data_IF_453006674396
#
_entry.id   IF_453006674396
#
_cell.length_a   1.000
_cell.length_b   1.000
_cell.length_c   1.000
_cell.angle_alpha   90.00
_cell.angle_beta   90.00
_cell.angle_gamma   90.00
#
_symmetry.space_group_name_H-M   'P 1'
#
loop_
_entity.id
_entity.type
_entity.pdbx_description
1 polymer ?
#
# COMPACT_ATOMS: atom_id res chain seq x y z
N UNK A 1 9.75 -25.93 -8.00
CA UNK A 1 8.38 -26.47 -8.25
C UNK A 1 7.21 -24.79 -8.28
N UNK A 2 6.92 -24.78 -9.39
CA UNK A 2 6.08 -24.13 -9.81
C UNK A 2 4.53 -23.97 -8.78
N UNK A 3 4.64 -22.78 -8.45
CA UNK A 3 2.51 -23.32 -7.20
C UNK A 3 1.82 -22.76 -8.85
N UNK A 4 0.20 -23.53 -8.70
CA UNK A 4 -0.63 -23.27 -9.12
C UNK A 4 -1.18 -21.88 -9.03
N UNK A 5 -1.74 -21.49 -10.44
CA UNK A 5 -3.13 -20.10 -9.70
C UNK A 5 -3.78 -20.01 -8.88
N UNK A 6 -4.35 -21.67 -8.75
CA UNK A 6 -5.17 -21.06 -7.71
C UNK A 6 -5.14 -20.99 -6.13
N UNK A 7 -3.68 -21.93 -6.06
CA UNK A 7 -2.95 -21.62 -4.59
C UNK A 7 -2.54 -20.09 -4.58
N UNK A 8 -1.61 -19.63 -5.53
CA UNK A 8 -1.28 -18.22 -5.72
C UNK A 8 -2.38 -17.30 -5.42
N UNK A 9 -3.42 -17.02 -6.18
CA UNK A 9 -4.83 -16.36 -5.71
C UNK A 9 -5.38 -16.56 -4.35
N UNK A 10 -5.35 -17.92 -4.00
CA UNK A 10 -5.85 -18.21 -2.34
C UNK A 10 -4.69 -17.65 -1.14
N UNK A 11 -3.59 -17.46 -1.93
CA UNK A 11 -2.62 -16.74 -0.99
C UNK A 11 -2.80 -15.13 -1.10
N UNK A 12 -2.80 -14.31 -2.29
CA UNK A 12 -3.52 -13.14 -2.48
C UNK A 12 -4.57 -12.97 -2.04
N UNK A 13 -5.70 -13.52 -1.61
CA UNK A 13 -7.15 -13.69 -1.39
C UNK A 13 -6.86 -13.43 0.45
N UNK A 14 -6.25 -14.25 0.94
CA UNK A 14 -5.50 -14.18 2.38
C UNK A 14 -4.64 -12.65 3.09
N UNK A 15 -4.23 -12.65 2.08
CA UNK A 15 -2.81 -11.87 2.60
C UNK A 15 -4.01 -10.28 2.41
N UNK A 16 -4.85 -10.39 1.59
CA UNK A 16 -6.19 -9.18 1.34
C UNK A 16 -6.72 -8.69 2.68
N UNK A 17 -6.77 -9.98 3.28
CA UNK A 17 -7.66 -10.03 4.50
C UNK A 17 -6.42 -9.45 5.65
N UNK A 18 -5.71 -9.86 5.45
CA UNK A 18 -4.39 -9.47 6.90
C UNK A 18 -3.97 -7.27 6.08
N UNK A 19 -4.46 -7.04 4.89
CA UNK A 19 -4.00 -5.79 4.74
C UNK A 19 -4.93 -5.24 4.79
N UNK A 20 -5.33 -4.43 5.38
CA UNK A 20 -6.82 -3.58 5.79
C UNK A 20 -6.56 -1.68 5.30
N UNK A 21 -5.64 -2.08 5.68
CA UNK A 21 -4.80 -0.45 5.29
C UNK A 21 -3.39 -0.36 4.86
N UNK A 22 -3.37 1.05 3.93
CA UNK A 22 -2.44 1.13 3.36
C UNK A 22 -1.82 2.65 4.27
N UNK A 23 -0.64 3.01 4.08
CA UNK A 23 0.33 3.95 4.45
C UNK A 23 1.46 4.48 3.56
N UNK A 24 1.63 5.60 3.40
CA UNK A 24 2.86 6.14 2.73
C UNK A 24 4.34 6.28 3.68
N UNK A 25 5.20 6.02 3.05
CA UNK A 25 6.45 6.03 3.80
C UNK A 25 7.39 6.96 3.20
N UNK A 26 8.53 7.89 3.62
CA UNK A 26 9.53 8.25 3.35
C UNK A 26 10.58 7.45 2.82
N UNK A 27 11.65 8.39 2.09
CA UNK A 27 12.68 7.20 1.60
C UNK A 27 13.66 6.57 2.73
N UNK A 28 13.73 6.83 3.68
CA UNK A 28 14.14 5.68 4.61
C UNK A 28 13.35 4.65 5.37
N UNK A 29 11.80 4.38 4.61
CA UNK A 29 10.44 3.84 5.07
C UNK A 29 10.07 4.03 6.37
N UNK A 30 10.12 5.12 6.56
CA UNK A 30 9.33 5.34 7.62
C UNK A 30 7.83 6.06 7.10
N UNK A 31 7.11 5.49 8.00
CA UNK A 31 5.51 6.36 7.94
C UNK A 31 5.51 7.96 7.75
N UNK A 32 5.04 8.59 7.26
CA UNK A 32 4.46 9.75 7.15
C UNK A 32 3.29 10.01 8.05
N UNK A 33 3.76 11.46 8.93
CA UNK A 33 2.82 11.60 9.94
C UNK A 33 2.40 13.27 9.70
N UNK A 34 1.77 13.17 10.75
CA UNK A 34 1.12 15.13 10.80
C UNK A 34 0.52 15.81 9.65
N UNK A 35 0.39 16.51 9.70
CA UNK A 35 -0.77 17.32 8.64
C UNK A 35 -2.01 17.17 8.49
N UNK A 36 -2.59 16.16 9.18
CA UNK A 36 -4.21 15.48 8.14
C UNK A 36 -3.60 14.19 7.86
N UNK A 37 -2.33 13.73 7.71
CA UNK A 37 -2.35 12.68 6.88
C UNK A 37 -2.64 11.43 8.24
N UNK A 38 -3.37 10.67 7.55
CA UNK A 38 -3.97 9.41 7.91
C UNK A 38 -4.05 7.83 6.60
N UNK A 39 -3.43 6.44 7.33
CA UNK A 39 -3.64 5.27 6.82
C UNK A 39 -4.64 5.69 5.89
N UNK A 40 -5.19 4.84 4.72
CA UNK A 40 -6.61 4.76 4.38
C UNK A 40 -7.06 2.83 4.33
N UNK A 41 -7.95 3.01 4.73
CA UNK A 41 -8.80 1.81 4.07
C UNK A 41 -8.41 1.32 3.55
N UNK A 42 -8.26 0.00 2.92
CA UNK A 42 -7.92 -0.23 1.23
C UNK A 42 -9.20 -1.38 1.47
N UNK A 43 -9.83 -1.73 -0.02
CA UNK A 43 -10.60 -3.20 -0.05
C UNK A 43 -10.05 -3.60 -1.40
N UNK A 44 -9.88 -4.84 -1.80
CA UNK A 44 -9.29 -5.37 -2.95
C UNK A 44 -10.25 -6.29 -4.16
N UNK A 45 -9.89 -6.12 -5.20
CA UNK A 45 -10.29 -6.78 -6.79
C UNK A 45 -9.99 -8.14 -6.35
N UNK A 46 -10.92 -8.96 -7.00
CA UNK A 46 -10.35 -10.22 -6.81
C UNK A 46 -8.77 -10.62 -7.26
N UNK A 47 -8.10 -11.81 -6.96
CA UNK A 47 -6.99 -12.35 -7.25
C UNK A 47 -7.14 -12.50 -8.29
N UNK A 48 -6.12 -12.12 -9.14
CA UNK A 48 -5.43 -12.91 -10.74
C UNK A 48 -4.22 -13.44 -10.97
N UNK A 49 -3.91 -14.32 -11.05
CA UNK A 49 -2.30 -14.79 -11.34
C UNK A 49 -1.75 -14.57 -10.25
N UNK A 50 -1.96 -14.35 -8.91
CA UNK A 50 -1.63 -14.32 -7.66
C UNK A 50 -1.04 -12.70 -7.35
N UNK A 51 -1.70 -11.77 -8.19
CA UNK A 51 -2.02 -10.69 -7.76
C UNK A 51 -2.88 -10.08 -7.66
N UNK A 52 -3.39 -8.95 -6.64
CA UNK A 52 -3.95 -8.61 -6.37
C UNK A 52 -4.04 -6.71 -6.19
N UNK A 53 -5.00 -6.49 -6.51
CA UNK A 53 -5.23 -4.74 -6.58
C UNK A 53 -5.89 -4.01 -5.36
N UNK A 54 -5.55 -3.11 -4.72
CA UNK A 54 -7.08 -2.04 -4.44
C UNK A 54 -8.04 -1.87 -5.90
N UNK A 55 -9.27 -1.78 -4.90
CA UNK A 55 -10.50 -1.34 -6.36
C UNK A 55 -10.40 -0.41 -6.35
N UNK A 56 -10.15 0.70 -5.35
CA UNK A 56 -10.04 2.34 -6.11
C UNK A 56 -8.58 2.77 -5.63
N UNK A 57 -8.91 4.00 -6.03
CA UNK A 57 -7.53 5.24 -6.22
C UNK A 57 -7.28 5.56 -4.01
N UNK A 58 -6.37 5.52 -4.17
CA UNK A 58 -5.98 6.17 -2.34
C UNK A 58 -5.86 7.30 -2.09
N UNK A 59 -6.33 8.14 -2.29
CA UNK A 59 -6.14 9.66 -1.40
C UNK A 59 -5.53 9.84 -0.53
N UNK A 60 -4.14 10.45 -0.39
CA UNK A 60 -3.60 10.90 1.16
C UNK A 60 -2.96 12.13 1.50
N UNK A 61 -3.91 13.11 2.84
CA UNK A 61 -3.21 14.40 2.68
C UNK A 61 -1.71 14.54 3.15
N UNK A 62 -0.83 14.90 2.24
CA UNK A 62 0.55 15.13 2.49
C UNK A 62 0.60 16.25 3.42
N UNK A 63 1.21 16.45 4.83
CA UNK A 63 2.37 17.64 5.05
C UNK A 63 3.25 18.68 4.66
N UNK A 64 3.21 19.47 4.60
CA UNK A 64 4.48 20.26 3.98
C UNK A 64 5.76 19.83 4.26
N UNK A 65 6.49 19.59 3.80
CA UNK A 65 8.07 19.37 3.90
C UNK A 65 8.21 17.62 4.33
N UNK A 66 7.19 16.65 3.93
CA UNK A 66 7.02 15.24 3.46
C UNK A 66 7.64 14.80 2.05
N UNK A 67 8.07 13.89 2.14
CA UNK A 67 8.44 13.12 0.62
C UNK A 67 7.99 11.41 0.52
N UNK A 68 7.29 11.46 -0.13
CA UNK A 68 6.34 9.82 -0.60
C UNK A 68 7.54 9.08 -0.83
N UNK A 69 7.96 7.77 -1.10
CA UNK A 69 9.14 7.56 -1.38
C UNK A 69 8.51 5.86 -1.68
N UNK A 70 7.20 5.31 -1.07
CA UNK A 70 7.01 3.98 -0.79
C UNK A 70 5.02 3.89 -0.64
N UNK A 71 4.79 2.59 -0.26
CA UNK A 71 3.77 2.33 -0.30
C UNK A 71 3.76 1.40 1.35
N UNK A 72 3.10 0.92 2.43
CA UNK A 72 2.84 -0.36 3.10
C UNK A 72 1.67 -0.83 3.55
N UNK A 73 1.40 -1.66 3.75
CA UNK A 73 0.24 -2.51 4.01
C UNK A 73 0.75 -3.07 5.13
N UNK A 74 -1.02 -2.00 5.92
CA UNK A 74 -1.46 -2.56 7.47
C UNK A 74 -2.17 -3.33 8.09
N UNK A 75 -2.22 -3.99 8.98
CA UNK A 75 -3.70 -4.49 9.84
C UNK A 75 -4.60 -3.52 10.41
N UNK A 76 -4.10 -2.54 10.39
CA UNK A 76 -4.78 -1.04 11.22
C UNK A 76 -4.80 0.58 11.02
N UNK A 77 -5.78 1.34 11.28
CA UNK A 77 -5.89 2.60 10.85
C UNK A 77 -4.92 3.13 11.54
N UNK A 78 -4.68 3.43 12.98
CA UNK A 78 -3.74 4.18 13.65
C UNK A 78 -2.42 3.79 13.83
N UNK A 79 -1.66 4.61 14.58
CA UNK A 79 -0.27 4.04 14.99
C UNK A 79 -0.24 3.02 15.84
N UNK A 80 0.42 2.01 15.18
CA UNK A 80 0.12 0.25 15.89
C UNK A 80 -0.13 -0.41 14.78
N UNK A 81 -0.03 -1.84 14.75
CA UNK A 81 -0.44 -2.71 13.73
C UNK A 81 0.75 -3.71 12.85
N UNK A 82 0.19 -4.36 12.48
CA UNK A 82 1.61 -5.27 11.49
C UNK A 82 1.81 -4.64 10.25
N UNK A 83 3.08 -3.98 10.15
CA UNK A 83 3.99 -3.93 8.88
C UNK A 83 3.84 -5.37 8.01
N UNK A 84 3.03 -5.37 7.10
CA UNK A 84 3.08 -6.98 6.05
C UNK A 84 4.36 -6.00 4.65
N UNK A 85 5.08 -5.03 4.64
CA UNK A 85 5.84 -5.10 3.33
C UNK A 85 4.69 -4.10 2.29
N UNK A 86 5.28 -3.36 1.49
CA UNK A 86 4.35 -3.21 0.29
C UNK A 86 5.61 -2.92 -0.79
N UNK A 87 5.91 -1.73 -1.72
CA UNK A 87 6.46 -1.57 -2.78
C UNK A 87 7.37 -0.04 -2.62
N UNK A 88 8.55 0.41 -3.08
CA UNK A 88 9.09 1.61 -3.04
C UNK A 88 8.66 2.59 -4.46
N UNK A 89 8.48 3.50 -4.52
CA UNK A 89 7.95 4.53 -5.45
C UNK A 89 9.22 5.83 -5.51
N UNK A 90 8.66 6.17 -6.71
CA UNK A 90 10.05 7.18 -6.91
C UNK A 90 9.52 8.12 -6.01
N UNK A 91 10.44 8.72 -5.31
CA UNK A 91 10.34 9.91 -4.50
C UNK A 91 9.69 11.06 -4.76
N UNK A 92 8.86 11.67 -4.35
CA UNK A 92 8.09 12.69 -4.32
C UNK A 92 7.86 13.72 -3.43
N UNK A 93 8.76 14.48 -3.18
CA UNK A 93 8.87 15.80 -2.27
C UNK A 93 7.51 16.83 -2.31
N UNK A 94 6.94 17.18 -0.69
CA UNK A 94 6.10 18.24 -1.21
C UNK A 94 6.45 19.48 0.31
N UNK A 95 6.84 20.14 -1.11
CA UNK A 95 7.31 21.58 -0.20
C UNK A 95 6.82 22.47 0.54
N UNK A 96 5.05 22.04 0.15
CA UNK A 96 3.77 22.51 0.77
C UNK A 96 2.78 21.37 0.69
N UNK A 97 1.86 21.47 2.05
CA UNK A 97 0.70 20.24 2.23
C UNK A 97 -0.22 20.31 0.98
N UNK A 98 -0.67 19.04 0.37
CA UNK A 98 -1.25 18.41 -0.64
C UNK A 98 -1.74 17.42 -0.47
N UNK A 99 -2.04 16.92 -1.95
CA UNK A 99 -2.38 15.45 -1.59
C UNK A 99 -1.62 14.66 -2.54
N UNK A 100 -1.62 13.30 -2.42
CA UNK A 100 -0.78 12.00 -3.29
C UNK A 100 -2.05 11.27 -3.50
N UNK A 101 -2.25 10.69 -4.65
CA UNK A 101 -3.05 9.43 -4.86
C UNK A 101 -2.25 8.54 -5.13
N UNK A 102 -2.37 7.48 -4.51
CA UNK A 102 -2.11 6.06 -4.99
C UNK A 102 -2.95 5.17 -6.26
N UNK A 103 -2.24 5.37 -6.76
CA UNK A 103 -3.61 4.75 -7.85
C UNK A 103 -3.82 3.29 -7.78
N UNK A 104 -4.81 2.88 -8.25
CA UNK A 104 -5.60 1.31 -7.91
C UNK A 104 -4.80 0.27 -8.95
N UNK A 105 -4.58 1.07 -10.14
CA UNK A 105 -3.96 0.10 -11.67
C UNK A 105 -2.80 0.36 -11.55
N UNK A 106 -1.74 0.80 -10.56
CA UNK A 106 -0.44 0.69 -10.26
C UNK A 106 -0.03 0.18 -9.55
N UNK A 107 -1.22 -0.45 -8.21
CA UNK A 107 -0.83 -0.98 -6.68
C UNK A 107 -0.83 -2.11 -7.34
N UNK A 108 -0.14 -3.11 -6.40
CA UNK A 108 -0.50 -4.12 -6.00
C UNK A 108 0.33 -4.80 -5.19
N UNK A 109 -0.53 -6.00 -5.03
CA UNK A 109 0.49 -7.26 -3.75
C UNK A 109 0.60 -8.46 -5.31
N UNK A 110 1.62 -8.73 -5.28
CA UNK A 110 2.06 -9.87 -6.29
C UNK A 110 2.83 -11.08 -5.02
N UNK A 111 2.33 -12.31 -5.64
CA UNK A 111 2.73 -13.28 -4.94
C UNK A 111 3.55 -14.34 -6.04
N UNK A 112 3.70 -13.86 -7.06
CA UNK A 112 4.47 -14.33 -8.03
C UNK A 112 5.94 -14.33 -7.28
N UNK A 113 6.98 -15.48 -7.32
CA UNK A 113 8.16 -14.93 -7.04
C UNK A 113 9.17 -14.58 -8.43
N UNK A 114 9.47 -13.53 -8.32
CA UNK A 114 10.62 -13.35 -9.16
C UNK A 114 11.98 -14.02 -9.13
#
# INVERSE_FOLDING_TARGET
MTMSTAYLNGIADAGAGLVTHIGLVDDTGTEITGGGYARQAVTWETAVNGLIRPDADLPFSIPSGATVAGWRGYSQLAAGGTDYGGEDLTPQPFATAGTYTLLAASTSVDHNAV
#
